data_IF_940807819845
#
_entry.id   IF_940807819845
#
_cell.length_a   1.000
_cell.length_b   1.000
_cell.length_c   1.000
_cell.angle_alpha   90.00
_cell.angle_beta   90.00
_cell.angle_gamma   90.00
#
_symmetry.space_group_name_H-M   'P 1'
#
loop_
_entity.id
_entity.type
_entity.pdbx_description
1 polymer ?
#
# COMPACT_ATOMS: atom_id res chain seq x y z
N UNK A 1 -9.88 9.82 -6.38
CA UNK A 1 -9.02 9.18 -4.74
C UNK A 1 -7.78 10.18 -4.24
N UNK A 2 -8.61 11.28 -3.35
CA UNK A 2 -8.05 11.71 -2.60
C UNK A 2 -7.21 11.39 -1.52
N UNK A 3 -6.07 11.68 -0.93
CA UNK A 3 -5.15 11.32 -0.48
C UNK A 3 -4.83 12.20 1.46
N UNK A 4 -5.74 11.89 2.21
CA UNK A 4 -5.43 12.76 3.46
C UNK A 4 -4.03 12.37 4.39
N UNK A 5 -3.52 13.57 4.62
CA UNK A 5 -1.95 12.73 6.05
C UNK A 5 -2.61 13.11 6.93
N UNK A 6 -2.15 11.57 7.63
CA UNK A 6 -2.76 11.41 8.98
C UNK A 6 -1.83 11.57 9.87
N UNK A 7 -0.22 11.44 9.72
CA UNK A 7 0.98 12.08 10.54
C UNK A 7 2.24 12.23 9.70
N UNK A 8 2.89 13.48 9.97
CA UNK A 8 4.76 13.61 9.85
C UNK A 8 5.23 12.72 11.08
N UNK A 9 6.03 12.00 10.28
CA UNK A 9 6.44 10.44 10.94
C UNK A 9 7.95 11.58 11.57
N UNK A 10 9.18 11.95 10.33
CA UNK A 10 9.76 13.14 10.80
C UNK A 10 9.99 13.74 9.85
N UNK A 11 11.03 14.75 9.16
CA UNK A 11 11.11 16.23 8.25
C UNK A 11 11.12 15.25 6.87
N UNK A 12 11.08 13.62 6.87
CA UNK A 12 11.26 13.47 5.33
C UNK A 12 10.10 12.22 4.83
N UNK A 13 9.25 11.90 5.98
CA UNK A 13 8.15 11.04 6.11
C UNK A 13 7.20 11.42 6.58
N UNK A 14 6.08 10.94 5.64
CA UNK A 14 4.63 11.65 5.89
C UNK A 14 3.97 10.28 5.66
N UNK A 15 3.39 10.08 6.74
CA UNK A 15 2.02 9.24 6.54
C UNK A 15 0.62 9.67 6.06
N UNK A 16 0.46 9.05 4.66
CA UNK A 16 -0.90 9.24 4.14
C UNK A 16 -2.09 8.06 4.35
N UNK A 17 -3.27 8.34 3.78
CA UNK A 17 -3.85 7.30 3.92
C UNK A 17 -5.17 7.75 2.60
N UNK A 18 -5.93 7.03 1.78
CA UNK A 18 -6.58 7.10 0.95
C UNK A 18 -8.08 7.12 1.32
N UNK A 19 -8.90 8.04 1.33
CA UNK A 19 -10.27 8.08 1.58
C UNK A 19 -11.15 7.05 1.65
N UNK A 20 -11.12 6.80 0.27
CA UNK A 20 -11.46 6.03 -0.60
C UNK A 20 -11.53 4.24 -0.27
N UNK A 21 -10.10 4.37 -0.42
CA UNK A 21 -10.08 2.74 -0.14
C UNK A 21 -9.48 2.08 0.94
N UNK A 22 -9.53 3.07 1.81
CA UNK A 22 -8.39 3.30 3.38
C UNK A 22 -7.30 2.59 3.10
N UNK A 23 -6.82 2.55 2.15
CA UNK A 23 -5.02 2.09 1.70
C UNK A 23 -4.43 3.46 2.96
N UNK A 24 -3.44 2.83 3.32
CA UNK A 24 -2.05 3.69 4.34
C UNK A 24 -0.60 3.33 3.31
N UNK A 25 -0.37 4.57 3.43
CA UNK A 25 1.50 4.14 2.52
C UNK A 25 1.88 5.38 3.37
N UNK A 26 3.52 5.41 3.85
CA UNK A 26 4.54 6.42 3.71
C UNK A 26 5.38 6.92 2.77
N UNK A 27 5.12 8.21 2.33
CA UNK A 27 5.91 8.24 1.18
C UNK A 27 7.41 9.17 2.10
N UNK A 28 8.35 8.22 1.77
CA UNK A 28 9.45 8.51 2.21
C UNK A 28 10.73 9.65 1.25
N UNK A 29 10.49 10.74 1.30
CA UNK A 29 11.19 11.84 0.27
C UNK A 29 12.89 11.81 0.47
N UNK A 30 13.22 11.00 1.40
CA UNK A 30 15.00 11.03 1.56
C UNK A 30 15.32 9.82 0.53
N UNK A 31 14.20 8.70 0.32
CA UNK A 31 15.16 7.80 -0.51
C UNK A 31 14.30 8.03 -1.81
N UNK A 32 12.85 8.65 -2.02
CA UNK A 32 12.04 8.46 -2.78
C UNK A 32 11.09 7.19 -2.86
N UNK A 33 11.16 6.41 -1.90
CA UNK A 33 10.42 5.20 -2.06
C UNK A 33 8.99 5.49 -1.25
N UNK A 34 7.92 5.13 -1.36
CA UNK A 34 6.80 4.64 -1.19
C UNK A 34 6.97 3.23 0.18
N UNK A 35 5.95 3.32 0.71
CA UNK A 35 6.39 1.70 1.94
C UNK A 35 4.64 1.97 2.51
N UNK A 36 4.26 0.63 2.61
CA UNK A 36 3.10 0.16 2.39
C UNK A 36 3.33 -1.57 3.11
N UNK A 37 1.85 -1.56 4.16
CA UNK A 37 2.27 -3.39 4.42
C UNK A 37 1.39 -4.31 3.51
N UNK A 38 0.75 -3.69 2.42
CA UNK A 38 0.33 -4.77 1.45
C UNK A 38 0.84 -3.98 -0.04
N UNK A 39 1.49 -5.70 -0.80
CA UNK A 39 2.11 -5.69 -1.76
C UNK A 39 1.05 -5.52 -2.74
N UNK A 40 2.22 -4.45 -3.99
CA UNK A 40 1.30 -3.42 -5.08
C UNK A 40 2.65 -3.58 -6.28
N UNK A 41 1.52 -3.30 -7.59
CA UNK A 41 2.52 -3.06 -8.24
C UNK A 41 1.61 -1.28 -9.23
N UNK A 42 2.49 -1.05 -9.69
CA UNK A 42 2.38 0.34 -10.38
C UNK A 42 0.49 -0.08 -11.57
N UNK A 43 -0.16 1.33 -11.34
CA UNK A 43 -1.27 0.77 -12.15
C UNK A 43 -1.50 0.75 -13.11
N UNK A 44 -0.22 0.67 -13.86
CA UNK A 44 -0.41 -0.17 -15.60
C UNK A 44 0.03 -1.58 -15.89
N UNK A 45 -0.02 -1.92 -14.43
CA UNK A 45 0.59 -3.44 -14.06
C UNK A 45 -0.55 -4.25 -14.53
N UNK A 46 -0.27 -5.37 -14.30
CA UNK A 46 -1.11 -6.91 -14.34
C UNK A 46 -1.07 -7.41 -13.63
N UNK A 47 -2.86 -7.13 -13.06
CA UNK A 47 -3.25 -8.18 -11.90
C UNK A 47 -3.08 -9.48 -12.51
N UNK A 48 -3.87 -9.63 -14.03
CA UNK A 48 -4.10 -11.19 -14.38
C UNK A 48 -2.91 -11.68 -14.15
N UNK A 49 -1.87 -11.18 -14.65
CA UNK A 49 -0.44 -11.69 -15.09
C UNK A 49 0.06 -11.67 -13.29
N UNK A 50 0.03 -11.33 -12.56
CA UNK A 50 0.65 -11.53 -10.97
C UNK A 50 -0.35 -12.74 -10.44
N UNK A 51 -1.32 -13.07 -10.96
CA UNK A 51 -2.10 -14.60 -10.42
C UNK A 51 -1.68 -15.85 -11.33
N UNK A 52 -1.56 -15.19 -12.66
CA UNK A 52 -1.19 -16.30 -13.57
C UNK A 52 0.20 -16.60 -12.94
N UNK A 53 1.47 -16.16 -12.78
CA UNK A 53 3.14 -16.15 -12.46
C UNK A 53 2.60 -17.20 -10.84
N UNK A 54 1.58 -17.11 -10.15
CA UNK A 54 1.54 -17.01 -8.73
C UNK A 54 1.83 -16.64 -7.77
N UNK A 55 2.45 -15.08 -8.36
CA UNK A 55 2.53 -14.11 -7.32
C UNK A 55 1.53 -13.82 -6.23
N UNK A 56 0.56 -13.58 -7.02
CA UNK A 56 -0.73 -13.40 -6.30
C UNK A 56 -1.75 -14.49 -6.49
N UNK A 57 -2.76 -14.75 -5.40
CA UNK A 57 -3.85 -15.83 -5.18
C UNK A 57 -4.76 -15.25 -6.50
N UNK A 58 -5.32 -16.54 -6.98
CA UNK A 58 -6.17 -16.57 -7.89
C UNK A 58 -7.43 -15.60 -7.47
N UNK A 59 -7.93 -15.71 -6.29
CA UNK A 59 -9.20 -14.83 -5.75
C UNK A 59 -8.91 -13.73 -4.66
N UNK A 60 -7.28 -13.66 -4.86
CA UNK A 60 -7.10 -12.20 -4.13
C UNK A 60 -7.48 -10.94 -4.60
N UNK A 61 -7.90 -10.05 -3.81
CA UNK A 61 -8.83 -8.76 -3.75
C UNK A 61 -7.39 -7.67 -4.03
N UNK A 62 -8.04 -6.89 -4.69
CA UNK A 62 -7.55 -5.63 -4.97
C UNK A 62 -7.88 -4.58 -5.14
N UNK A 63 -6.98 -3.25 -4.24
CA UNK A 63 -7.34 -1.59 -4.27
C UNK A 63 -6.96 -1.20 -5.14
N UNK A 64 -7.38 0.16 -5.83
CA UNK A 64 -6.05 1.02 -6.45
C UNK A 64 -6.37 2.02 -5.37
N UNK A 65 -5.21 2.72 -5.44
CA UNK A 65 -4.72 3.59 -4.52
C UNK A 65 -3.44 4.25 -5.03
N UNK A 66 -3.17 5.56 -4.90
CA UNK A 66 -1.67 6.73 -5.58
C UNK A 66 -1.11 5.94 -6.41
N UNK A 67 -2.15 5.66 -7.69
CA UNK A 67 -0.80 5.06 -8.74
C UNK A 67 -0.74 3.75 -8.88
N UNK A 68 -1.41 3.33 -7.69
CA UNK A 68 -0.64 1.86 -7.80
C UNK A 68 -1.76 1.11 -7.36
N UNK A 69 -1.85 -0.54 -7.93
CA UNK A 69 -2.81 -1.73 -7.28
C UNK A 69 -1.77 -2.12 -6.19
N UNK A 70 -2.69 -2.13 -5.57
CA UNK A 70 -2.49 -2.98 -3.83
C UNK A 70 -3.33 -4.60 -4.06
N UNK A 71 -2.51 -5.34 -3.43
CA UNK A 71 -3.57 -7.02 -3.13
C UNK A 71 -3.24 -6.65 -1.76
N UNK A 72 -4.40 -6.75 -1.11
CA UNK A 72 -5.12 -6.29 0.04
C UNK A 72 -4.93 -7.69 0.88
N UNK A 73 -5.23 -8.81 0.39
CA UNK A 73 -5.30 -9.90 0.64
C UNK A 73 -3.75 -10.77 1.22
N UNK A 74 -2.70 -9.82 1.16
CA UNK A 74 -1.55 -10.41 1.35
C UNK A 74 -0.87 -9.17 2.43
N UNK A 75 0.17 -9.76 3.61
CA UNK A 75 0.79 -8.92 4.49
C UNK A 75 1.78 -8.95 4.13
N UNK A 76 2.93 -7.93 3.67
CA UNK A 76 3.71 -7.67 3.50
C UNK A 76 4.99 -6.97 3.94
N UNK A 77 5.56 -7.01 5.06
CA UNK A 77 6.00 -5.74 6.52
C UNK A 77 7.41 -6.10 6.34
N UNK A 78 8.28 -5.62 5.95
CA UNK A 78 9.91 -5.83 5.74
C UNK A 78 10.64 -4.15 6.68
N UNK A 79 10.15 -3.62 6.81
CA UNK A 79 10.53 -2.23 7.89
C UNK A 79 9.69 -1.63 8.48
N UNK A 80 9.93 -1.00 9.60
CA UNK A 80 9.46 -0.17 10.32
C UNK A 80 8.48 1.17 9.91
N UNK A 81 8.83 1.40 8.82
CA UNK A 81 7.60 2.18 7.83
C UNK A 81 6.66 1.48 7.40
N UNK A 82 6.87 0.45 6.75
CA UNK A 82 5.72 -0.49 6.43
C UNK A 82 4.61 -1.49 7.56
N UNK A 83 5.14 -1.22 8.87
CA UNK A 83 4.36 -1.59 9.84
C UNK A 83 4.04 -0.20 10.29
N UNK A 84 4.54 0.80 10.24
CA UNK A 84 3.63 2.35 10.67
C UNK A 84 2.80 2.37 9.81
N UNK A 85 2.54 1.97 8.52
CA UNK A 85 1.25 1.96 7.25
C UNK A 85 0.84 1.48 7.95
N UNK A 86 1.31 0.18 7.90
CA UNK A 86 -0.14 -1.32 8.37
C UNK A 86 -1.09 -1.06 9.78
N UNK A 87 -0.36 0.32 10.82
CA UNK A 87 -1.24 0.17 11.74
C UNK A 87 -2.43 1.03 11.59
N UNK A 88 -2.14 2.32 10.51
CA UNK A 88 -3.22 3.28 9.86
C UNK A 88 -4.29 2.67 9.11
N UNK A 89 -3.50 1.88 8.16
CA UNK A 89 -4.38 1.22 6.71
C UNK A 89 -5.59 0.74 7.66
N UNK A 90 -6.83 0.87 6.72
CA UNK A 90 -8.11 0.56 6.82
C UNK A 90 -8.67 0.20 5.91
N UNK A 91 -8.36 -0.66 4.83
CA UNK A 91 -8.74 -1.17 3.47
C UNK A 91 -9.43 -2.29 3.38
N UNK A 92 -9.61 -2.97 4.84
CA UNK A 92 -10.46 -4.25 4.92
C UNK A 92 -9.95 -5.55 4.65
N UNK A 93 -8.71 -5.78 4.35
CA UNK A 93 -7.63 -6.43 3.96
C UNK A 93 -6.96 -7.48 5.16
N UNK A 94 -5.79 -8.29 4.79
CA UNK A 94 -5.04 -8.50 6.15
C UNK A 94 -4.05 -7.23 6.71
N UNK A 95 -4.27 -7.27 7.90
CA UNK A 95 -2.99 -6.43 8.93
C UNK A 95 -2.89 -7.20 10.12
#
# INVERSE_FOLDING_TARGET
MSKQLIKEINQYCKLFRCEESGIAWVENESTGNGHSCHPNIHVTGSVAGMKKLGYWGKTDRTVKAHGYIYNIDKLVVDDELDKIAQQYCRCGGKH
#
